data_IF_501597183438
#
_entry.id   IF_501597183438
#
_cell.length_a   1.000
_cell.length_b   1.000
_cell.length_c   1.000
_cell.angle_alpha   90.00
_cell.angle_beta   90.00
_cell.angle_gamma   90.00
#
_symmetry.space_group_name_H-M   'P 1'
#
loop_
_entity.id
_entity.type
_entity.pdbx_description
1 polymer ?
#
# COMPACT_ATOMS: atom_id res chain seq x y z
N UNK A 1 -19.06 -28.86 -63.38
CA UNK A 1 -20.13 -27.81 -64.34
C UNK A 1 -21.02 -27.58 -62.91
N UNK A 2 -20.86 -26.22 -62.27
CA UNK A 2 -21.25 -24.94 -62.87
C UNK A 2 -22.58 -24.56 -62.18
N UNK A 3 -23.00 -23.51 -60.97
CA UNK A 3 -21.98 -22.29 -61.58
C UNK A 3 -22.64 -21.49 -60.23
N UNK A 4 -22.10 -20.73 -59.77
CA UNK A 4 -22.17 -19.80 -59.41
C UNK A 4 -23.20 -19.31 -57.75
N UNK A 5 -21.76 -18.64 -56.87
CA UNK A 5 -22.64 -17.89 -56.11
C UNK A 5 -22.54 -16.43 -56.58
N UNK A 6 -23.80 -15.85 -55.83
CA UNK A 6 -23.93 -14.00 -55.33
C UNK A 6 -24.89 -14.08 -54.11
N UNK A 7 -24.25 -13.70 -53.20
CA UNK A 7 -23.58 -12.35 -52.50
C UNK A 7 -24.50 -10.58 -52.27
N UNK A 8 -24.59 -10.39 -51.70
CA UNK A 8 -24.90 -9.01 -50.80
C UNK A 8 -26.46 -8.51 -50.46
N UNK A 9 -26.26 -8.86 -49.47
CA UNK A 9 -26.84 -7.40 -49.00
C UNK A 9 -26.41 -6.98 -47.20
N UNK A 10 -25.79 -6.01 -47.09
CA UNK A 10 -25.08 -5.47 -46.12
C UNK A 10 -25.93 -4.91 -44.90
N UNK A 11 -24.94 -4.29 -43.72
CA UNK A 11 -25.43 -3.75 -42.95
C UNK A 11 -26.75 -3.32 -41.99
N UNK A 12 -26.90 -3.34 -40.41
CA UNK A 12 -25.25 -2.66 -39.73
C UNK A 12 -25.90 -3.17 -38.14
N UNK A 13 -24.93 -2.63 -37.59
CA UNK A 13 -24.97 -2.58 -35.88
C UNK A 13 -25.24 -3.35 -35.00
N UNK A 14 -24.57 -3.44 -33.30
CA UNK A 14 -23.45 -2.20 -33.45
C UNK A 14 -22.91 -2.80 -32.17
N UNK A 15 -21.25 -2.82 -32.37
CA UNK A 15 -20.20 -3.45 -31.24
C UNK A 15 -20.86 -2.83 -29.86
N UNK A 16 -21.45 -4.00 -29.27
CA UNK A 16 -21.16 -3.43 -27.51
C UNK A 16 -19.55 -3.26 -27.04
N UNK A 17 -19.34 -2.78 -26.67
CA UNK A 17 -18.39 -2.15 -26.14
C UNK A 17 -17.28 -2.84 -25.26
N UNK A 18 -16.08 -3.76 -25.89
CA UNK A 18 -15.24 -3.74 -24.79
C UNK A 18 -14.12 -2.72 -24.43
N UNK A 19 -14.79 -1.83 -22.65
CA UNK A 19 -13.84 -0.78 -22.21
C UNK A 19 -14.17 -0.87 -21.13
N UNK A 20 -14.30 -2.07 -20.09
CA UNK A 20 -14.22 -1.74 -18.56
C UNK A 20 -12.04 -1.61 -18.59
N UNK A 21 -12.35 -0.21 -18.90
CA UNK A 21 -10.46 -0.39 -18.33
C UNK A 21 -10.89 0.14 -16.73
N UNK A 22 -10.26 -0.83 -16.27
CA UNK A 22 -9.89 -0.72 -14.93
C UNK A 22 -9.08 0.41 -14.66
N UNK A 23 -9.85 1.47 -14.12
CA UNK A 23 -8.89 2.39 -13.77
C UNK A 23 -8.00 1.75 -12.67
N UNK A 24 -7.16 1.82 -12.92
CA UNK A 24 -6.18 1.47 -11.79
C UNK A 24 -5.98 2.90 -11.08
N UNK A 25 -6.16 2.38 -9.48
CA UNK A 25 -6.35 3.49 -8.58
C UNK A 25 -5.13 4.29 -8.71
N UNK A 26 -5.15 5.67 -8.61
CA UNK A 26 -4.35 6.64 -8.60
C UNK A 26 -3.34 6.20 -7.54
N UNK A 27 -1.62 6.69 -8.13
CA UNK A 27 -0.60 5.85 -7.12
C UNK A 27 -0.81 6.71 -5.88
N UNK A 28 -0.95 5.27 -4.93
CA UNK A 28 -0.89 5.90 -2.97
C UNK A 28 0.51 6.85 -3.02
N UNK A 29 -0.79 8.11 -2.12
CA UNK A 29 0.55 9.15 -1.48
C UNK A 29 1.69 8.41 -1.01
N UNK A 30 2.33 8.83 -0.82
CA UNK A 30 3.72 8.46 0.70
C UNK A 30 3.55 9.59 1.89
N UNK A 31 4.11 8.23 2.32
CA UNK A 31 4.43 9.02 3.52
C UNK A 31 5.77 8.58 4.43
N UNK A 32 6.55 9.26 5.00
CA UNK A 32 7.73 9.20 6.08
C UNK A 32 7.62 8.31 7.28
N UNK A 33 8.38 6.95 7.12
CA UNK A 33 8.01 6.37 8.32
C UNK A 33 9.48 6.01 8.81
N UNK A 34 9.44 5.65 10.24
CA UNK A 34 10.37 5.09 11.06
C UNK A 34 10.72 3.38 10.56
N UNK A 35 11.68 2.87 10.03
CA UNK A 35 11.55 1.57 9.57
C UNK A 35 12.98 1.09 10.49
N UNK A 36 12.63 -0.01 11.00
CA UNK A 36 13.25 -1.21 11.61
C UNK A 36 13.82 -2.23 10.21
N UNK A 37 14.75 -2.08 9.67
CA UNK A 37 15.62 -2.95 8.65
C UNK A 37 16.07 -4.09 8.67
N UNK A 38 16.72 -4.19 10.25
CA UNK A 38 17.35 -5.38 10.89
C UNK A 38 17.24 -5.03 12.46
N UNK A 39 17.61 -6.02 13.15
CA UNK A 39 17.79 -5.81 14.52
C UNK A 39 18.97 -5.21 15.03
N UNK A 40 19.31 -4.48 16.50
CA UNK A 40 20.48 -4.17 16.66
C UNK A 40 21.09 -2.77 16.81
N UNK A 41 21.75 -2.10 16.12
CA UNK A 41 22.40 -0.81 16.28
C UNK A 41 21.78 0.35 15.67
N UNK A 42 21.74 1.39 15.89
CA UNK A 42 20.61 2.35 15.21
C UNK A 42 21.15 2.70 13.68
N UNK A 43 22.10 1.98 13.07
CA UNK A 43 22.50 1.98 11.92
C UNK A 43 21.16 1.10 10.75
N UNK A 44 20.41 0.78 11.73
CA UNK A 44 19.40 -0.19 11.09
C UNK A 44 17.89 0.63 11.08
N UNK A 45 18.09 1.35 11.92
CA UNK A 45 16.90 2.44 12.05
C UNK A 45 16.88 3.73 10.61
N UNK A 46 15.79 3.66 9.92
CA UNK A 46 16.03 4.37 8.79
C UNK A 46 14.92 5.27 8.54
N UNK A 47 14.55 6.24 8.30
CA UNK A 47 13.14 7.14 7.90
C UNK A 47 13.11 6.24 6.02
N UNK A 48 12.02 5.93 5.65
CA UNK A 48 11.74 5.43 4.20
C UNK A 48 10.66 6.02 3.94
N UNK A 49 10.37 6.58 2.55
CA UNK A 49 8.85 6.36 2.17
C UNK A 49 8.15 5.18 2.21
N UNK A 50 7.24 5.42 2.37
CA UNK A 50 6.11 4.43 2.16
C UNK A 50 4.64 4.89 1.88
N UNK A 51 3.82 3.80 1.39
CA UNK A 51 2.34 4.00 1.21
C UNK A 51 1.88 4.89 2.34
N UNK A 52 0.88 6.15 1.97
CA UNK A 52 -0.14 6.00 3.44
C UNK A 52 -1.24 5.37 3.06
N UNK A 53 -1.28 4.92 4.42
CA UNK A 53 -2.36 3.65 4.64
C UNK A 53 -3.44 4.12 4.44
N UNK A 54 -5.02 3.35 3.82
CA UNK A 54 -6.11 3.54 4.04
C UNK A 54 -7.12 3.08 5.37
N UNK A 55 -7.40 3.81 5.76
CA UNK A 55 -8.01 3.22 7.40
C UNK A 55 -9.12 2.04 6.74
N UNK A 56 -8.86 0.63 7.28
CA UNK A 56 -10.63 -0.06 7.06
C UNK A 56 -11.38 0.30 7.91
N UNK A 57 -12.77 -0.30 7.58
CA UNK A 57 -14.19 -0.43 8.59
C UNK A 57 -13.87 -0.57 10.18
N UNK A 58 -14.13 0.87 10.10
CA UNK A 58 -13.79 1.09 12.32
C UNK A 58 -12.44 1.81 12.36
N UNK A 59 -11.26 2.06 11.34
CA UNK A 59 -10.29 2.67 11.79
C UNK A 59 -10.71 3.57 12.09
N UNK A 60 -9.21 4.61 12.41
CA UNK A 60 -9.11 5.89 11.92
C UNK A 60 -7.48 6.05 11.67
N UNK A 61 -7.37 7.32 10.41
CA UNK A 61 -6.19 7.37 9.93
C UNK A 61 -5.44 8.61 10.57
N UNK A 62 -4.66 8.77 11.14
CA UNK A 62 -4.03 9.84 11.98
C UNK A 62 -2.96 10.41 11.22
N UNK A 63 -2.74 11.85 11.26
CA UNK A 63 -1.64 12.36 10.67
C UNK A 63 -0.80 12.99 11.88
N UNK A 64 -0.20 12.01 12.51
CA UNK A 64 1.15 12.15 13.26
C UNK A 64 1.65 13.38 13.46
N UNK A 65 1.65 13.69 14.78
CA UNK A 65 1.86 15.48 15.09
C UNK A 65 3.67 15.16 16.15
N UNK A 66 3.08 14.18 17.05
CA UNK A 66 4.17 13.79 17.67
C UNK A 66 4.27 12.06 18.10
N UNK A 67 5.16 11.29 18.24
CA UNK A 67 5.17 9.90 19.01
C UNK A 67 6.10 10.15 19.89
N UNK A 68 5.44 9.12 21.10
CA UNK A 68 6.38 8.96 21.91
C UNK A 68 7.40 7.92 21.82
N UNK A 69 8.46 7.45 22.78
CA UNK A 69 9.61 6.97 22.75
C UNK A 69 9.72 6.62 23.90
N UNK A 70 9.72 5.08 24.30
CA UNK A 70 9.79 4.06 25.47
C UNK A 70 10.01 3.34 25.75
N UNK A 71 10.93 1.95 26.32
CA UNK A 71 11.53 1.50 26.80
C UNK A 71 11.37 0.30 25.74
N UNK A 72 10.17 0.17 25.69
CA UNK A 72 9.79 -1.33 24.66
C UNK A 72 10.41 -1.06 23.60
N UNK A 73 10.21 0.54 22.50
CA UNK A 73 11.15 0.68 21.46
C UNK A 73 12.36 0.23 20.82
N UNK A 74 13.45 0.24 22.27
CA UNK A 74 14.68 -0.17 22.55
C UNK A 74 14.80 -1.43 22.24
N UNK A 75 13.54 -2.03 23.19
CA UNK A 75 13.89 -3.67 23.05
C UNK A 75 14.06 -4.36 21.68
N UNK A 76 12.23 -3.66 21.13
CA UNK A 76 11.88 -4.15 19.93
C UNK A 76 13.07 -3.82 18.87
N UNK A 77 13.71 -2.50 18.92
CA UNK A 77 14.85 -2.88 18.18
C UNK A 77 15.93 -3.59 18.21
N UNK A 78 16.68 -4.08 19.11
CA UNK A 78 17.52 -5.17 19.55
C UNK A 78 16.98 -6.05 19.26
N UNK A 79 15.78 -6.58 19.08
CA UNK A 79 15.36 -7.79 19.26
C UNK A 79 15.08 -8.68 20.43
N UNK A 80 15.03 -7.97 21.45
CA UNK A 80 15.05 -8.37 22.94
C UNK A 80 13.74 -8.81 23.73
N UNK A 81 12.76 -8.97 22.98
CA UNK A 81 11.87 -9.10 22.67
C UNK A 81 11.15 -10.57 22.58
N UNK A 82 9.70 -11.31 23.40
CA UNK A 82 9.40 -12.11 23.04
C UNK A 82 8.73 -12.31 21.42
N UNK A 83 9.06 -13.15 20.89
CA UNK A 83 8.21 -13.22 19.18
C UNK A 83 8.23 -11.48 18.49
N UNK A 84 9.74 -11.44 18.44
CA UNK A 84 9.57 -9.42 17.51
C UNK A 84 8.69 -9.58 16.18
N UNK A 85 8.56 -8.45 15.59
CA UNK A 85 8.16 -8.44 14.49
C UNK A 85 9.42 -8.60 13.45
N UNK A 86 8.83 -9.21 12.63
CA UNK A 86 9.71 -9.64 11.23
C UNK A 86 10.15 -8.19 10.40
N UNK A 87 11.27 -8.22 10.37
CA UNK A 87 12.51 -6.79 10.17
C UNK A 87 12.13 -7.23 8.22
N UNK A 88 11.50 -5.91 7.40
CA UNK A 88 11.49 -4.73 7.53
C UNK A 88 10.19 -4.76 8.55
N UNK A 89 10.14 -3.55 9.34
CA UNK A 89 8.87 -3.11 10.04
C UNK A 89 8.67 -1.56 10.26
N UNK A 90 7.75 -1.03 10.42
CA UNK A 90 7.76 0.62 11.28
C UNK A 90 7.90 0.41 12.66
N UNK A 91 8.04 1.30 12.88
CA UNK A 91 8.62 0.93 14.52
C UNK A 91 7.44 2.14 15.77
N UNK A 92 7.26 2.21 16.35
CA UNK A 92 6.62 2.91 17.30
C UNK A 92 4.94 2.31 18.06
N UNK A 93 4.78 2.55 19.15
CA UNK A 93 3.86 2.37 19.50
C UNK A 93 2.67 3.43 20.24
N UNK A 94 2.99 4.46 20.09
CA UNK A 94 2.18 5.67 20.80
C UNK A 94 2.14 6.84 19.73
N UNK A 95 1.46 7.36 19.35
CA UNK A 95 1.31 8.82 18.81
C UNK A 95 0.35 9.62 19.14
N UNK A 96 0.14 10.81 18.78
CA UNK A 96 -0.99 12.28 18.74
C UNK A 96 -0.71 12.62 17.85
N UNK A 97 -1.90 12.99 17.19
CA UNK A 97 -1.90 13.54 15.89
C UNK A 97 -3.61 14.37 15.76
N UNK A 98 -4.30 14.45 14.49
CA UNK A 98 -5.25 14.93 13.93
C UNK A 98 -6.08 13.64 12.83
N UNK A 99 -7.16 13.13 13.26
CA UNK A 99 -7.94 12.44 12.57
C UNK A 99 -8.34 13.14 11.04
#
# INVERSE_FOLDING_TARGET
>A
MGDSKTDESKSADNKTNQNAEEQAAPPPNEMRAIVLTNFGGLKAVKVMKKPEPTPGEGEVLIRVKACGLNFLDLMVRQGAIDNPPKTPFIMGFECAGTV
#
